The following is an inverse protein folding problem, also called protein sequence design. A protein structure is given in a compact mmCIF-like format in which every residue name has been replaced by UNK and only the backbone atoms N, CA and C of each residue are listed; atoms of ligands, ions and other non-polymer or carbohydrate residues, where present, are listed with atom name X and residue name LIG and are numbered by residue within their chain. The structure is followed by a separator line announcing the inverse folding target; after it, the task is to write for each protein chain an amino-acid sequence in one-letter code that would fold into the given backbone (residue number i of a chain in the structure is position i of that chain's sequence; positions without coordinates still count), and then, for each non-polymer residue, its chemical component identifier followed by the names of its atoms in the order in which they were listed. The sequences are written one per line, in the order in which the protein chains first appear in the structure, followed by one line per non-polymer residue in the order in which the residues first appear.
data_IF_088478624633
#
_entry.id   IF_088478624633
#
_cell.length_a   1.000
_cell.length_b   1.000
_cell.length_c   1.000
_cell.angle_alpha   90.00
_cell.angle_beta   90.00
_cell.angle_gamma   90.00
#
_symmetry.space_group_name_H-M   'P 1'
#
loop_
_entity.id
_entity.type
_entity.pdbx_description
1 polymer ?
#
# COMPACT_ATOMS: atom_id res chain seq x y z
N UNK A 1 4.67 12.91 19.43
CA UNK A 1 5.48 11.48 18.81
C UNK A 1 4.31 10.22 18.32
N UNK A 2 4.12 9.90 17.07
CA UNK A 2 3.67 8.69 17.07
C UNK A 2 3.38 7.65 17.49
N UNK A 3 2.12 7.12 17.73
CA UNK A 3 1.98 5.65 18.69
C UNK A 3 3.65 4.36 17.74
N UNK A 4 4.53 3.66 17.84
CA UNK A 4 4.93 3.06 16.86
C UNK A 4 4.58 1.72 16.87
N UNK A 5 3.02 1.28 17.69
CA UNK A 5 2.45 0.49 17.64
C UNK A 5 1.46 0.29 16.27
N UNK A 6 1.04 1.33 15.69
CA UNK A 6 0.78 1.44 14.45
C UNK A 6 1.38 1.06 13.25
N UNK A 7 2.51 0.52 13.19
CA UNK A 7 3.12 0.19 12.22
C UNK A 7 3.16 -1.50 11.87
N UNK A 8 2.54 -2.53 13.39
CA UNK A 8 2.13 -3.36 13.06
C UNK A 8 1.42 -3.67 12.04
N UNK A 9 0.08 -3.09 12.31
CA UNK A 9 -1.30 -2.94 11.42
C UNK A 9 -1.22 -2.43 10.26
N UNK A 10 -0.19 -2.03 10.09
CA UNK A 10 -0.02 -1.13 8.38
C UNK A 10 0.87 -2.43 7.50
N UNK A 11 1.95 -2.85 8.46
CA UNK A 11 3.19 -3.99 7.79
C UNK A 11 2.20 -5.01 7.94
N UNK A 12 1.45 -5.60 8.69
CA UNK A 12 0.39 -6.84 8.06
C UNK A 12 -0.41 -6.80 7.32
N UNK A 13 -1.21 -5.86 6.89
CA UNK A 13 -2.04 -5.27 5.97
C UNK A 13 -0.73 -5.26 4.51
N UNK A 14 -0.08 -5.05 4.59
CA UNK A 14 0.99 -5.07 3.29
C UNK A 14 1.69 -6.15 3.10
N UNK A 15 2.04 -6.97 3.96
CA UNK A 15 2.18 -8.29 3.86
C UNK A 15 1.22 -9.51 3.39
N UNK A 16 -0.42 -8.75 3.72
CA UNK A 16 -1.37 -9.81 3.34
C UNK A 16 -1.46 -9.34 2.00
N UNK A 17 -1.60 -8.41 1.20
CA UNK A 17 -1.64 -7.71 0.15
C UNK A 17 -0.77 -7.93 -0.78
N UNK A 18 0.43 -7.98 -0.74
CA UNK A 18 2.07 -8.52 -1.37
C UNK A 18 1.59 -9.81 -1.42
N UNK A 19 1.16 -10.72 -0.77
CA UNK A 19 1.32 -12.21 -0.37
C UNK A 19 0.08 -12.84 -1.67
N UNK A 20 -1.38 -12.08 -0.72
CA UNK A 20 -2.18 -12.52 -1.86
C UNK A 20 -2.55 -12.23 -3.75
N UNK A 21 -1.57 -10.86 -3.62
CA UNK A 21 -2.40 -10.16 -5.01
C UNK A 21 -0.88 -10.26 -6.21
N UNK A 22 0.47 -10.39 -4.98
CA UNK A 22 1.82 -10.18 -6.09
C UNK A 22 2.61 -11.20 -5.25
N UNK A 23 2.51 -12.43 -4.98
CA UNK A 23 3.40 -13.24 -4.33
C UNK A 23 4.66 -13.63 -5.12
N UNK A 24 4.54 -13.69 -6.06
CA UNK A 24 6.06 -13.87 -7.26
C UNK A 24 6.71 -12.40 -7.25
N UNK A 25 6.50 -11.28 -6.93
CA UNK A 25 7.11 -10.08 -7.25
C UNK A 25 7.88 -9.86 -5.86
N UNK A 26 9.41 -9.77 -5.57
CA UNK A 26 10.21 -9.31 -4.62
C UNK A 26 9.77 -8.18 -3.75
N UNK A 27 10.06 -8.15 -2.87
CA UNK A 27 9.81 -6.75 -1.62
C UNK A 27 9.82 -5.30 -2.70
N UNK A 28 11.03 -5.21 -2.86
CA UNK A 28 11.32 -4.09 -3.85
C UNK A 28 10.79 -3.80 -5.23
N UNK A 29 10.40 -4.46 -5.72
CA UNK A 29 9.65 -4.69 -6.69
C UNK A 29 7.61 -4.05 -6.49
N UNK A 30 7.62 -4.66 -5.82
CA UNK A 30 6.14 -3.95 -4.83
C UNK A 30 6.10 -2.95 -4.55
N UNK A 31 7.48 -2.01 -3.89
CA UNK A 31 7.15 -0.60 -3.60
C UNK A 31 7.39 -0.01 -4.71
N UNK A 32 8.54 -0.07 -5.57
CA UNK A 32 8.76 0.32 -7.07
C UNK A 32 7.73 0.33 -7.92
N UNK A 33 6.41 -0.61 -8.18
CA UNK A 33 5.74 -0.76 -8.69
C UNK A 33 4.51 -0.01 -8.27
N UNK A 34 4.26 0.22 -6.86
CA UNK A 34 3.30 0.79 -5.74
C UNK A 34 4.01 2.07 -6.00
N UNK A 35 4.90 2.85 -5.53
CA UNK A 35 5.39 4.36 -6.22
C UNK A 35 4.89 4.68 -7.35
N UNK A 36 5.43 3.92 -8.76
CA UNK A 36 5.31 3.97 -10.52
C UNK A 36 3.66 4.53 -9.65
N UNK A 37 2.95 3.40 -9.62
CA UNK A 37 1.17 3.70 -10.03
C UNK A 37 0.27 4.61 -9.68
N UNK A 38 1.30 4.82 -8.22
CA UNK A 38 0.56 6.52 -7.71
C UNK A 38 1.02 7.83 -8.02
N UNK A 39 2.31 7.78 -8.47
CA UNK A 39 3.09 9.09 -9.53
C UNK A 39 1.65 9.02 -10.50
N UNK A 40 2.09 7.87 -11.39
CA UNK A 40 1.80 7.81 -12.50
C UNK A 40 -0.11 8.21 -12.98
N UNK A 41 -0.39 7.00 -11.52
CA UNK A 41 -2.70 6.90 -11.83
C UNK A 41 -2.88 8.34 -11.12
N UNK A 42 -2.63 8.39 -9.88
CA UNK A 42 -3.08 9.59 -8.77
C UNK A 42 -2.34 10.66 -9.22
N UNK A 43 -1.06 10.74 -9.58
CA UNK A 43 -0.46 12.09 -9.15
C UNK A 43 0.05 12.49 -7.93
N UNK A 44 -0.25 11.37 -7.21
CA UNK A 44 0.01 11.53 -5.57
C UNK A 44 1.78 11.62 -5.18
N UNK A 45 2.03 12.47 -4.47
CA UNK A 45 3.59 12.29 -3.32
C UNK A 45 3.41 11.07 -2.57
N UNK A 46 4.03 10.04 -2.51
CA UNK A 46 4.03 9.24 -1.12
C UNK A 46 4.31 9.74 -0.17
N UNK A 47 5.19 10.55 -0.09
CA UNK A 47 5.69 11.04 1.30
C UNK A 47 4.69 11.98 2.42
N UNK A 48 3.44 12.78 1.00
CA UNK A 48 2.84 13.14 1.92
C UNK A 48 1.36 12.80 2.06
N UNK A 49 1.44 11.32 2.15
CA UNK A 49 -0.16 10.33 2.86
C UNK A 49 0.52 10.14 3.86
N UNK A 50 -0.82 9.90 5.10
CA UNK A 50 -0.90 9.27 6.12
C UNK A 50 -1.05 7.98 6.02
N UNK A 51 -0.67 7.14 6.72
CA UNK A 51 -0.64 5.10 7.00
C UNK A 51 -1.79 4.93 6.51
N UNK A 52 -3.25 5.50 6.90
CA UNK A 52 -4.42 4.54 6.20
C UNK A 52 -4.33 5.03 4.99
N UNK A 53 -4.03 6.48 4.47
CA UNK A 53 -4.39 6.67 3.12
C UNK A 53 -3.46 5.71 2.17
N UNK A 54 -2.59 5.92 2.47
CA UNK A 54 -1.20 5.20 1.60
C UNK A 54 -2.11 3.45 1.64
N UNK A 55 -2.40 2.93 2.83
CA UNK A 55 -3.08 1.65 2.66
C UNK A 55 -4.13 1.55 1.86
N UNK A 56 -4.87 2.49 1.83
CA UNK A 56 -6.20 2.32 1.38
C UNK A 56 -5.65 2.65 -0.42
N UNK A 57 -4.90 2.84 -0.67
CA UNK A 57 -4.31 3.17 -2.27
C UNK A 57 -3.24 1.79 -2.72
N UNK A 58 -2.94 1.37 -1.69
CA UNK A 58 -2.24 -0.06 -1.79
C UNK A 58 -3.29 -1.47 -2.11
N UNK A 59 -4.48 -0.94 -1.63
CA UNK A 59 -5.33 -2.12 -1.80
C UNK A 59 -6.18 -1.66 -3.02
N UNK A 60 -6.87 -0.46 -3.93
CA UNK A 60 -6.84 0.09 -4.58
C UNK A 60 -5.96 -0.68 -6.01
N UNK A 61 -4.36 -0.26 -5.86
CA UNK A 61 -3.64 -0.35 -6.72
C UNK A 61 -3.40 -2.56 -6.50
N UNK A 62 -3.74 -3.16 -5.66
CA UNK A 62 -4.18 -4.85 -5.74
C UNK A 62 -5.31 -5.16 -6.29
N UNK A 63 -6.16 -4.26 -6.61
CA UNK A 63 -7.17 -4.45 -7.67
C UNK A 63 -8.56 -4.85 -6.05
N UNK A 64 -8.17 -4.56 -4.53
CA UNK A 64 -8.75 -5.19 -3.67
C UNK A 64 -9.97 -3.98 -3.72
N UNK A 65 -11.37 -4.29 -3.85
CA UNK A 65 -12.55 -3.62 -3.30
C UNK A 65 -12.19 -2.96 -2.04
N UNK A 66 -12.51 -1.95 -1.67
CA UNK A 66 -13.17 -1.76 -0.39
C UNK A 66 -14.11 -2.25 -0.41
N UNK A 67 -14.05 -3.01 0.95
CA UNK A 67 -15.73 -3.91 1.19
C UNK A 67 -16.65 -2.77 1.15
N UNK A 68 -16.62 -1.54 1.86
CA UNK A 68 -17.50 -0.74 0.92
C UNK A 68 -17.83 -0.19 -0.45
N UNK A 69 -18.29 -0.64 -1.21
CA UNK A 69 -18.45 -0.62 -2.90
C UNK A 69 -18.57 -1.67 -3.97
#
# INVERSE_FOLDING_TARGET
MRDPNRLYNFYNEVTRLHMTYRPDWRIGQFWDGFKKWLDGCKHIDIYYLEDNELLEYLKEMCGEKSVNG
#
